data_IF_966252572942
#
_entry.id   IF_966252572942
#
_cell.length_a   1.000
_cell.length_b   1.000
_cell.length_c   1.000
_cell.angle_alpha   90.00
_cell.angle_beta   90.00
_cell.angle_gamma   90.00
#
_symmetry.space_group_name_H-M   'P 1'
#
loop_
_entity.id
_entity.type
_entity.pdbx_description
1 polymer ?
#
# COMPACT_ATOMS: atom_id res chain seq x y z
N UNK A 1 -0.66 -23.94 4.36
CA UNK A 1 -1.53 -22.53 4.30
C UNK A 1 -2.83 -22.87 5.20
N UNK A 2 -3.32 -22.01 6.46
CA UNK A 2 -4.26 -22.03 7.45
C UNK A 2 -5.45 -20.69 6.51
N UNK A 3 -6.21 -21.74 5.33
CA UNK A 3 -7.30 -21.03 4.96
C UNK A 3 -8.31 -20.43 6.24
N UNK A 4 -8.83 -19.23 6.43
CA UNK A 4 -9.39 -18.86 7.77
C UNK A 4 -10.28 -19.55 7.54
N UNK A 5 -11.03 -20.11 8.73
CA UNK A 5 -12.61 -20.77 8.60
C UNK A 5 -13.55 -19.36 8.09
N UNK A 6 -14.15 -19.86 7.12
CA UNK A 6 -15.92 -19.09 6.41
C UNK A 6 -16.24 -17.83 7.51
N UNK A 7 -16.10 -16.72 6.32
CA UNK A 7 -16.83 -16.17 5.99
C UNK A 7 -16.84 -15.85 4.19
N UNK A 8 -18.17 -16.28 3.59
CA UNK A 8 -17.95 -16.18 1.86
C UNK A 8 -18.06 -14.32 2.31
N UNK A 9 -17.31 -14.13 1.68
CA UNK A 9 -17.54 -12.37 1.79
C UNK A 9 -17.53 -12.26 0.31
N UNK A 10 -18.54 -11.52 0.40
CA UNK A 10 -19.60 -11.51 -1.00
C UNK A 10 -20.37 -10.06 -1.37
N UNK A 11 -19.57 -9.45 -2.31
CA UNK A 11 -20.24 -8.42 -2.76
C UNK A 11 -21.47 -8.07 -3.09
N UNK A 12 -22.60 -8.67 -3.11
CA UNK A 12 -23.51 -8.74 -3.78
C UNK A 12 -24.84 -7.85 -3.00
N UNK A 13 -24.35 -7.54 -1.40
CA UNK A 13 -24.88 -6.48 -0.65
C UNK A 13 -24.81 -5.01 -0.68
N UNK A 14 -23.67 -5.01 -0.66
CA UNK A 14 -22.54 -3.71 -1.17
C UNK A 14 -23.12 -2.89 -2.41
N UNK A 15 -23.19 -1.65 -2.01
CA UNK A 15 -23.44 -0.46 -3.08
C UNK A 15 -22.35 0.64 -3.38
N UNK A 16 -21.84 0.75 -2.60
CA UNK A 16 -20.94 1.74 -2.58
C UNK A 16 -19.74 1.22 -1.71
N UNK A 17 -18.63 1.99 -2.39
CA UNK A 17 -16.47 1.64 -1.77
C UNK A 17 -16.67 1.97 -0.24
N UNK A 18 -17.65 3.09 0.32
CA UNK A 18 -17.62 3.28 1.59
C UNK A 18 -18.52 2.15 2.49
N UNK A 19 -19.48 1.47 1.83
CA UNK A 19 -20.02 0.27 2.81
C UNK A 19 -19.43 -0.37 2.71
N UNK A 20 -18.49 -0.76 1.84
CA UNK A 20 -17.61 -2.21 1.23
C UNK A 20 -16.32 -1.75 2.46
N UNK A 21 -15.52 -0.72 2.46
CA UNK A 21 -14.59 -0.28 3.78
C UNK A 21 -15.73 -0.87 5.24
N UNK A 22 -17.04 -0.42 5.56
CA UNK A 22 -17.24 -0.73 6.56
C UNK A 22 -17.47 -1.73 6.97
N UNK A 23 -18.13 -2.55 6.06
CA UNK A 23 -18.43 -3.85 6.14
C UNK A 23 -17.35 -5.16 6.90
N UNK A 24 -16.30 -4.59 5.64
CA UNK A 24 -14.51 -5.81 5.68
C UNK A 24 -13.90 -4.87 6.74
N UNK A 25 -14.39 -3.72 7.81
CA UNK A 25 -13.62 -3.17 8.22
C UNK A 25 -12.29 -4.02 9.18
N UNK A 26 -11.00 -3.92 9.20
CA UNK A 26 -10.21 -4.67 9.25
C UNK A 26 -9.71 -5.77 8.67
N UNK A 27 -10.70 -6.50 7.83
CA UNK A 27 -10.32 -7.66 6.54
C UNK A 27 -9.08 -7.34 5.69
N UNK A 28 -8.71 -6.22 5.66
CA UNK A 28 -8.10 -5.94 4.64
C UNK A 28 -6.49 -6.49 4.27
N UNK A 29 -6.18 -7.10 5.34
CA UNK A 29 -4.57 -7.18 5.42
C UNK A 29 -4.59 -8.75 5.31
N UNK A 30 -2.80 -8.99 5.15
CA UNK A 30 -3.02 -10.39 5.77
C UNK A 30 -1.57 -10.67 6.12
N UNK A 31 -1.96 -12.02 7.27
CA UNK A 31 -1.39 -12.33 8.52
C UNK A 31 -0.23 -12.13 8.48
N UNK A 32 1.25 -12.37 7.16
CA UNK A 32 2.08 -12.00 7.35
C UNK A 32 2.75 -12.11 5.70
N UNK A 33 3.63 -11.01 5.81
CA UNK A 33 3.83 -10.49 3.87
C UNK A 33 5.40 -10.79 3.87
N UNK A 34 6.44 -11.36 4.87
CA UNK A 34 7.12 -11.90 4.91
C UNK A 34 7.51 -13.31 5.76
N UNK A 35 8.19 -13.85 5.37
CA UNK A 35 8.35 -15.49 6.27
C UNK A 35 9.62 -16.18 5.78
N UNK A 36 9.90 -16.86 7.04
CA UNK A 36 10.82 -17.83 6.91
C UNK A 36 10.56 -18.86 7.53
N UNK A 37 10.17 -19.85 6.97
CA UNK A 37 9.97 -20.95 7.02
C UNK A 37 10.87 -21.92 8.26
N UNK A 38 10.62 -23.07 8.97
CA UNK A 38 11.28 -24.16 9.53
C UNK A 38 12.31 -24.63 9.06
N UNK A 39 12.51 -24.62 7.21
CA UNK A 39 13.62 -25.12 6.76
C UNK A 39 14.57 -23.68 6.05
N UNK A 40 14.15 -22.64 6.18
CA UNK A 40 14.97 -21.17 6.46
C UNK A 40 14.74 -20.77 4.99
N UNK A 41 13.57 -21.43 4.38
CA UNK A 41 13.39 -20.92 3.16
C UNK A 41 12.41 -19.37 2.94
N UNK A 42 12.68 -18.63 2.38
CA UNK A 42 11.99 -17.13 2.61
C UNK A 42 10.77 -16.68 1.83
N UNK A 43 9.90 -17.06 1.65
CA UNK A 43 8.54 -16.27 1.24
C UNK A 43 8.18 -15.28 1.05
N UNK A 44 8.22 -14.41 0.04
CA UNK A 44 7.57 -13.20 0.04
C UNK A 44 5.92 -12.77 -0.62
N UNK A 45 5.29 -11.86 0.19
CA UNK A 45 3.90 -12.16 -0.08
C UNK A 45 3.29 -10.98 -0.92
N UNK A 46 2.22 -10.42 -2.34
CA UNK A 46 2.16 -9.48 -2.49
C UNK A 46 1.36 -8.68 -1.33
N UNK A 47 1.57 -7.05 -1.31
CA UNK A 47 -0.12 -6.74 -0.53
C UNK A 47 -0.85 -7.04 -0.81
N UNK A 48 -1.70 -7.08 0.10
CA UNK A 48 -3.28 -6.84 -0.40
C UNK A 48 -4.01 -5.56 -0.80
N UNK A 49 -4.41 -5.91 -2.10
CA UNK A 49 -4.86 -4.80 -2.68
C UNK A 49 -6.35 -4.73 -3.08
N UNK A 50 -7.06 -5.35 -1.77
CA UNK A 50 -9.13 -4.98 -2.05
C UNK A 50 -8.82 -3.97 -1.77
N UNK A 51 -8.48 -2.74 -0.89
CA UNK A 51 -9.29 -1.58 -1.08
C UNK A 51 -8.87 -0.85 -2.52
N UNK A 52 -7.66 -1.15 -3.46
CA UNK A 52 -7.72 -0.68 -4.32
C UNK A 52 -8.80 -0.97 -5.53
N UNK A 53 -8.63 -2.43 -5.65
CA UNK A 53 -9.91 -3.57 -6.46
C UNK A 53 -11.45 -3.03 -6.00
N UNK A 54 -11.30 -3.36 -4.49
CA UNK A 54 -13.09 -2.82 -4.27
C UNK A 54 -13.36 -1.55 -4.79
N UNK A 55 -12.42 -0.24 -4.81
CA UNK A 55 -13.19 1.07 -4.80
C UNK A 55 -13.05 0.50 -6.84
N UNK A 56 -11.92 0.21 -7.37
CA UNK A 56 -11.97 0.15 -8.92
C UNK A 56 -13.26 -0.76 -9.06
N UNK A 57 -14.00 -1.55 -8.52
CA UNK A 57 -15.15 -2.26 -9.03
C UNK A 57 -16.45 -1.64 -8.55
N UNK A 58 -16.13 -0.43 -7.68
CA UNK A 58 -17.60 0.40 -7.17
C UNK A 58 -17.77 1.63 -8.63
N UNK A 59 -16.58 1.84 -9.01
CA UNK A 59 -16.59 2.64 -9.97
C UNK A 59 -16.83 2.05 -11.22
N UNK A 60 -16.33 0.62 -11.63
CA UNK A 60 -16.48 0.46 -13.27
C UNK A 60 -17.79 -0.82 -13.03
N UNK A 61 -18.09 -1.04 -12.15
CA UNK A 61 -19.22 -2.57 -11.85
C UNK A 61 -19.00 -3.50 -12.74
N UNK A 62 -17.43 -3.93 -12.98
CA UNK A 62 -17.04 -5.09 -13.66
C UNK A 62 -17.28 -6.82 -12.45
N UNK A 63 -17.56 -7.23 -12.96
CA UNK A 63 -17.81 -8.64 -12.51
C UNK A 63 -16.20 -9.15 -12.41
N UNK A 64 -15.25 -9.17 -13.56
CA UNK A 64 -13.99 -9.59 -13.27
C UNK A 64 -13.57 -9.22 -11.90
N UNK A 65 -13.85 -7.82 -11.90
CA UNK A 65 -12.95 -7.50 -10.91
C UNK A 65 -13.50 -8.06 -9.22
N UNK A 66 -15.32 -8.71 -9.49
CA UNK A 66 -15.62 -9.02 -7.98
C UNK A 66 -14.99 -10.59 -7.62
N UNK A 67 -14.78 -11.47 -8.61
CA UNK A 67 -13.87 -12.35 -8.47
C UNK A 67 -12.82 -12.22 -7.96
N UNK A 68 -12.31 -11.59 -8.21
CA UNK A 68 -10.78 -11.27 -8.12
C UNK A 68 -10.86 -10.76 -6.23
N UNK A 69 -11.40 -10.09 -6.10
CA UNK A 69 -11.88 -9.42 -4.97
C UNK A 69 -12.29 -11.06 -3.81
N UNK A 70 -13.23 -11.27 -4.08
CA UNK A 70 -13.88 -12.54 -3.26
C UNK A 70 -12.38 -13.88 -3.13
N UNK A 71 -11.22 -13.59 -4.93
CA UNK A 71 -10.12 -14.36 -4.32
C UNK A 71 -9.30 -13.97 -3.43
N UNK A 72 -8.92 -12.15 -3.47
CA UNK A 72 -7.65 -11.77 -2.46
C UNK A 72 -8.23 -11.86 -1.09
N UNK A 73 -10.07 -11.92 -0.72
CA UNK A 73 -10.37 -12.05 1.57
C UNK A 73 -9.63 -13.44 1.19
N UNK A 74 -9.69 -14.58 0.57
CA UNK A 74 -9.19 -15.28 1.16
C UNK A 74 -7.21 -16.05 1.67
N UNK A 75 -7.13 -14.75 0.96
CA UNK A 75 -5.31 -14.51 1.78
C UNK A 75 -5.69 -13.21 2.89
N UNK A 76 -6.77 -12.82 3.31
CA UNK A 76 -6.48 -11.98 4.16
C UNK A 76 -7.15 -12.84 5.77
N UNK A 77 -7.28 -11.88 6.77
CA UNK A 77 -7.82 -11.66 8.06
C UNK A 77 -8.52 -11.00 8.86
N UNK A 78 -9.50 -11.21 9.28
CA UNK A 78 -9.82 -9.78 10.28
C UNK A 78 -8.71 -9.79 11.23
N UNK A 79 -8.33 -8.66 11.53
CA UNK A 79 -7.36 -8.24 12.29
C UNK A 79 -8.08 -7.88 13.93
N UNK A 80 -7.87 -7.98 15.20
CA UNK A 80 -8.91 -7.69 16.28
C UNK A 80 -8.76 -6.16 16.23
N UNK A 81 -9.39 -5.23 16.38
CA UNK A 81 -10.32 -4.19 17.04
C UNK A 81 -8.95 -3.54 17.71
N UNK A 82 -8.55 -2.52 17.75
CA UNK A 82 -7.61 -1.91 18.97
C UNK A 82 -7.84 -0.84 18.42
N UNK A 83 -8.31 0.04 19.73
CA UNK A 83 -8.77 1.34 19.95
C UNK A 83 -7.44 2.46 19.76
N UNK A 84 -6.75 3.02 18.85
CA UNK A 84 -5.61 3.98 18.85
C UNK A 84 -6.48 5.24 19.24
N UNK A 85 -5.86 5.45 20.43
CA UNK A 85 -5.71 7.10 21.11
C UNK A 85 -5.34 7.90 20.36
N UNK A 86 -5.84 9.28 20.73
CA UNK A 86 -5.42 10.66 20.14
C UNK A 86 -4.17 10.89 20.53
N UNK A 87 -3.09 10.88 19.59
CA UNK A 87 -1.96 12.02 20.44
C UNK A 87 -1.94 13.39 20.28
N UNK A 88 -3.06 14.20 20.13
CA UNK A 88 -3.33 15.72 20.17
C UNK A 88 -2.12 16.08 20.67
N UNK A 89 -1.63 16.27 22.22
CA UNK A 89 -0.75 16.81 22.40
C UNK A 89 0.68 16.42 22.08
N UNK A 90 1.25 15.68 21.07
CA UNK A 90 2.12 15.74 20.80
C UNK A 90 2.99 17.11 19.62
N UNK A 91 3.98 17.55 19.87
CA UNK A 91 4.61 18.16 19.27
C UNK A 91 4.32 17.62 17.42
N UNK A 92 4.56 18.41 16.20
CA UNK A 92 4.28 17.73 14.73
C UNK A 92 5.75 17.04 14.61
N UNK A 93 6.68 18.11 14.64
CA UNK A 93 7.83 17.64 14.25
C UNK A 93 8.39 16.06 15.51
N UNK A 94 8.36 16.21 16.48
CA UNK A 94 8.24 14.95 17.56
C UNK A 94 7.69 14.03 16.57
N UNK A 95 6.11 14.18 16.18
CA UNK A 95 5.48 13.47 15.80
C UNK A 95 6.15 12.59 14.53
N UNK A 96 6.47 13.60 13.34
CA UNK A 96 6.81 13.10 11.98
C UNK A 96 8.34 12.22 12.68
N UNK A 97 9.63 12.36 13.42
CA UNK A 97 10.07 11.61 13.38
C UNK A 97 9.89 10.49 13.99
N UNK A 98 9.04 10.11 15.57
CA UNK A 98 8.45 9.43 15.78
C UNK A 98 7.65 8.10 14.68
N UNK A 99 7.12 8.94 13.77
CA UNK A 99 6.58 7.89 12.96
C UNK A 99 7.21 7.56 12.09
N UNK A 100 8.51 8.32 11.22
CA UNK A 100 9.74 7.36 10.62
C UNK A 100 10.43 6.44 11.25
N UNK A 101 10.43 6.75 12.38
CA UNK A 101 11.54 5.92 12.97
C UNK A 101 10.70 4.54 13.71
N UNK A 102 9.53 4.88 13.99
CA UNK A 102 8.53 3.79 13.92
C UNK A 102 8.30 2.21 12.68
N UNK A 103 8.21 3.14 11.69
CA UNK A 103 8.41 2.80 10.14
C UNK A 103 9.38 1.37 9.89
N UNK A 104 10.18 2.11 10.03
CA UNK A 104 12.45 1.79 9.90
C UNK A 104 12.57 1.09 10.90
N UNK A 105 11.64 0.51 12.25
CA UNK A 105 11.83 -0.76 13.12
C UNK A 105 11.11 -1.42 13.31
N UNK A 106 9.71 -1.22 12.42
CA UNK A 106 8.94 -1.70 12.49
C UNK A 106 7.97 -2.17 13.39
N UNK A 107 7.65 -1.02 14.16
CA UNK A 107 6.76 -1.45 15.46
C UNK A 107 5.66 -1.35 14.69
N UNK A 108 4.47 -1.96 14.54
CA UNK A 108 3.14 -2.00 14.47
C UNK A 108 2.09 -1.16 15.02
N UNK A 109 2.53 -1.41 16.12
CA UNK A 109 1.30 -0.79 16.92
C UNK A 109 1.49 0.76 17.13
N UNK A 110 2.80 1.43 17.49
CA UNK A 110 3.26 2.58 17.56
C UNK A 110 3.04 3.77 16.02
N UNK A 111 3.69 2.59 15.27
CA UNK A 111 3.16 3.16 13.48
C UNK A 111 1.78 3.55 13.29
N UNK A 112 0.88 2.67 13.10
CA UNK A 112 -0.80 2.84 12.81
C UNK A 112 -0.91 3.88 13.99
N UNK A 113 -0.54 4.20 15.18
CA UNK A 113 -0.86 5.36 15.94
C UNK A 113 -0.46 6.57 15.64
N UNK A 114 0.87 6.33 15.62
CA UNK A 114 1.26 7.76 14.61
C UNK A 114 1.17 8.46 13.52
N UNK A 115 1.09 7.56 12.60
CA UNK A 115 0.49 7.58 11.03
C UNK A 115 -0.86 8.33 11.25
N UNK A 116 -1.92 7.72 11.72
CA UNK A 116 -2.88 8.22 11.72
C UNK A 116 -3.08 9.42 11.87
N UNK A 117 -2.87 9.39 13.37
CA UNK A 117 -2.30 10.99 13.93
C UNK A 117 -1.87 11.83 12.78
N UNK A 118 -0.59 11.46 12.37
CA UNK A 118 -0.04 12.48 11.41
C UNK A 118 -0.87 12.17 10.37
N UNK A 119 -1.36 11.94 9.60
CA UNK A 119 -2.64 12.00 8.55
C UNK A 119 -3.53 13.11 8.63
N UNK A 120 -4.26 13.07 9.69
CA UNK A 120 -5.30 13.76 10.46
C UNK A 120 -4.71 15.09 10.64
N UNK A 121 -3.75 15.51 10.75
CA UNK A 121 -2.97 16.93 11.31
C UNK A 121 -2.51 17.44 10.04
N UNK A 122 -1.92 16.15 9.12
CA UNK A 122 -1.04 16.75 7.75
C UNK A 122 -0.90 15.97 6.76
N UNK A 123 -1.71 15.72 5.80
CA UNK A 123 -1.63 14.77 5.14
C UNK A 123 -0.75 14.42 4.11
N UNK A 124 0.19 15.89 3.48
CA UNK A 124 1.21 15.87 2.90
C UNK A 124 2.32 15.41 3.63
N UNK A 125 2.74 15.65 5.01
CA UNK A 125 4.09 15.13 5.59
C UNK A 125 4.13 13.69 6.05
N UNK A 126 2.95 13.32 6.16
CA UNK A 126 2.20 11.61 5.91
C UNK A 126 2.84 11.24 4.57
N UNK A 127 2.11 11.86 3.46
CA UNK A 127 2.68 11.19 2.20
C UNK A 127 3.73 11.52 1.98
N UNK A 128 4.71 12.28 2.15
CA UNK A 128 6.02 12.93 2.25
C UNK A 128 6.94 11.70 2.74
N UNK A 129 6.40 11.30 3.85
CA UNK A 129 7.50 10.17 4.75
C UNK A 129 7.16 8.79 4.10
N UNK A 130 5.84 8.36 3.66
CA UNK A 130 5.78 7.38 2.65
C UNK A 130 6.38 6.90 1.56
N UNK A 131 6.53 8.25 0.78
CA UNK A 131 6.73 8.10 -0.69
C UNK A 131 8.69 8.36 -0.09
N UNK A 132 9.42 8.88 0.49
CA UNK A 132 10.39 8.72 0.93
C UNK A 132 10.69 7.50 1.32
N UNK A 133 10.47 6.17 1.82
CA UNK A 133 10.06 5.22 2.33
C UNK A 133 10.36 4.24 1.13
N UNK A 134 9.17 4.78 0.29
CA UNK A 134 8.84 3.71 -0.97
C UNK A 134 10.06 3.57 -2.12
N UNK A 135 10.09 4.92 -2.32
CA UNK A 135 11.31 5.60 -3.22
C UNK A 135 12.64 4.80 -2.97
N UNK A 136 12.94 4.56 -1.51
CA UNK A 136 14.81 3.61 -1.41
C UNK A 136 14.24 2.41 -1.25
N UNK A 137 13.13 1.79 -1.05
CA UNK A 137 12.84 0.48 -1.01
C UNK A 137 13.67 -0.64 -2.21
N UNK A 138 13.44 -1.52 -1.81
CA UNK A 138 13.52 -2.91 -2.89
C UNK A 138 12.61 -3.46 -3.00
N UNK A 139 11.39 -2.90 -2.29
CA UNK A 139 10.14 -3.75 -2.49
C UNK A 139 9.15 -2.64 -3.23
N UNK A 140 8.90 -3.03 -4.31
CA UNK A 140 8.40 -2.52 -5.50
C UNK A 140 6.78 -2.13 -5.12
N UNK A 141 6.44 -3.05 -4.12
CA UNK A 141 4.96 -2.92 -3.93
C UNK A 141 4.53 -1.54 -3.33
N UNK A 142 5.93 -1.51 -2.38
CA UNK A 142 5.30 0.17 -1.43
C UNK A 142 5.23 1.11 -1.88
N UNK A 143 6.20 1.34 -3.23
CA UNK A 143 5.69 2.41 -3.75
C UNK A 143 4.30 2.31 -4.51
N UNK A 144 4.10 0.72 -5.51
CA UNK A 144 2.47 0.84 -5.61
C UNK A 144 1.50 1.27 -4.65
N UNK A 145 1.50 0.47 -3.82
CA UNK A 145 0.56 1.08 -2.80
C UNK A 145 0.82 2.23 -1.74
N UNK A 146 1.70 3.09 -1.67
CA UNK A 146 1.69 4.52 -1.59
C UNK A 146 0.98 5.32 -2.56
N UNK A 147 0.99 5.09 -4.14
CA UNK A 147 0.55 5.73 -5.36
C UNK A 147 -0.84 5.60 -4.97
N UNK A 148 -1.64 4.43 -4.52
CA UNK A 148 -2.62 4.50 -4.73
C UNK A 148 -3.55 4.31 -3.41
N UNK A 149 -2.59 4.41 -2.39
CA UNK A 149 -3.49 5.15 -1.28
C UNK A 149 -3.58 6.98 -1.06
N UNK A 150 -2.09 7.87 -1.62
CA UNK A 150 -2.62 8.68 -1.91
C UNK A 150 -3.79 9.24 -3.34
N UNK A 151 -4.07 8.11 -4.06
CA UNK A 151 -4.91 7.91 -5.06
C UNK A 151 -6.39 8.19 -4.34
N UNK A 152 -6.88 6.77 -3.15
CA UNK A 152 -7.83 6.35 -2.49
C UNK A 152 -8.25 7.64 -1.53
N UNK A 153 -6.94 8.12 -0.39
CA UNK A 153 -7.36 9.72 0.16
C UNK A 153 -7.78 10.59 -0.34
N UNK A 154 -6.87 10.78 -2.12
CA UNK A 154 -8.61 12.03 -2.69
C UNK A 154 -9.36 11.81 -3.12
N UNK A 155 -9.86 10.56 -3.14
CA UNK A 155 -10.99 10.23 -3.83
C UNK A 155 -12.44 9.78 -2.45
N UNK A 156 -11.67 9.86 -1.48
CA UNK A 156 -12.68 9.58 0.24
C UNK A 156 -12.72 11.25 0.70
N UNK A 157 -12.20 11.88 -0.06
CA UNK A 157 -12.45 13.69 0.42
C UNK A 157 -12.06 13.97 2.04
N UNK A 158 -13.06 14.43 2.29
CA UNK A 158 -13.12 14.85 3.88
C UNK A 158 -12.59 13.83 4.68
N UNK A 159 -11.30 13.89 5.31
CA UNK A 159 -10.74 12.61 5.85
C UNK A 159 -11.33 12.48 7.26
N UNK A 160 -11.50 13.91 8.01
CA UNK A 160 -12.07 14.00 9.03
C UNK A 160 -13.40 13.52 9.70
N UNK A 161 -14.74 13.41 8.04
CA UNK A 161 -16.10 13.05 7.86
C UNK A 161 -15.66 11.78 7.87
N UNK A 162 -14.64 11.23 6.97
CA UNK A 162 -15.06 10.25 6.81
C UNK A 162 -13.76 9.03 7.35
N UNK A 163 -13.69 9.39 8.47
CA UNK A 163 -12.35 8.71 9.64
C UNK A 163 -12.46 7.32 9.69
N UNK A 164 -13.30 6.68 9.63
CA UNK A 164 -13.19 5.47 9.90
C UNK A 164 -12.75 4.83 8.47
N UNK A 165 -12.77 4.90 7.09
CA UNK A 165 -12.30 4.81 5.89
C UNK A 165 -10.73 4.89 5.52
N UNK A 166 -11.20 6.62 5.85
CA UNK A 166 -9.15 7.01 6.30
C UNK A 166 -8.46 6.21 7.24
N UNK A 167 -8.88 5.89 8.03
CA UNK A 167 -7.87 4.56 9.47
C UNK A 167 -8.10 3.51 8.54
N UNK A 168 -9.07 3.11 8.36
CA UNK A 168 -9.12 1.57 7.47
C UNK A 168 -7.94 2.05 6.60
N UNK A 169 -7.42 2.67 5.05
CA UNK A 169 -6.93 2.85 4.46
C UNK A 169 -5.07 3.12 4.80
N UNK A 170 -5.22 4.36 5.79
CA UNK A 170 -3.95 4.20 6.46
C UNK A 170 -3.34 3.10 7.28
N UNK A 171 -3.99 1.86 8.12
CA UNK A 171 -3.91 1.11 9.04
C UNK A 171 -2.97 0.07 7.70
N UNK A 172 -3.92 0.02 6.64
CA UNK A 172 -3.59 -1.10 5.83
C UNK A 172 -1.90 -0.90 5.08
N UNK A 173 -1.81 0.58 4.54
CA UNK A 173 -0.66 0.53 4.06
C UNK A 173 0.85 0.58 5.17
N UNK A 174 0.43 1.27 6.42
CA UNK A 174 1.10 1.12 7.37
C UNK A 174 1.50 -0.44 8.05
N UNK A 175 0.76 -1.01 7.70
CA UNK A 175 0.94 -2.48 8.53
C UNK A 175 1.30 -3.21 7.15
N UNK A 176 1.41 -2.97 6.01
CA UNK A 176 1.86 -3.46 4.98
C UNK A 176 3.52 -2.88 5.24
N UNK A 177 3.64 -1.69 5.58
CA UNK A 177 5.35 -1.20 5.50
C UNK A 177 6.37 -1.88 6.86
N UNK A 178 4.92 -2.23 7.61
CA UNK A 178 5.67 -3.19 8.97
C UNK A 178 5.79 -4.01 8.91
N UNK A 179 4.91 -5.08 8.51
CA UNK A 179 5.34 -6.78 8.21
C UNK A 179 5.81 -7.15 6.90
N UNK A 180 6.00 -5.96 6.14
CA UNK A 180 7.05 -6.78 4.81
C UNK A 180 8.46 -6.69 4.99
N UNK A 181 9.17 -6.78 4.35
CA UNK A 181 10.36 -6.73 4.39
C UNK A 181 11.12 -5.52 4.38
N UNK A 182 12.27 -5.18 5.36
CA UNK A 182 12.78 -3.69 5.23
C UNK A 182 14.30 -4.07 4.69
N UNK A 183 14.75 -4.26 3.44
CA UNK A 183 15.44 -3.78 2.19
C UNK A 183 15.59 -2.45 1.56
N UNK A 184 16.42 -2.27 1.36
CA UNK A 184 17.02 -0.75 0.82
C UNK A 184 17.35 -1.11 -0.67
N UNK A 185 17.55 0.19 -1.37
CA UNK A 185 18.45 -0.15 -2.61
C UNK A 185 19.79 1.38 -2.34
N UNK A 186 20.39 0.42 -2.34
CA UNK A 186 21.95 1.36 -1.88
C UNK A 186 21.92 2.20 -3.79
N UNK A 187 21.50 3.54 -3.20
CA UNK A 187 21.83 4.48 -4.46
C UNK A 187 23.24 4.84 -4.96
N UNK A 188 23.88 4.59 -3.69
CA UNK A 188 25.68 4.72 -4.07
C UNK A 188 26.56 3.53 -5.11
N UNK A 189 25.58 2.20 -5.10
CA UNK A 189 26.19 1.09 -5.64
C UNK A 189 25.60 0.77 -6.70
N UNK A 190 26.14 0.70 -7.77
CA UNK A 190 25.38 0.75 -9.51
C UNK A 190 25.19 -0.98 -9.82
N UNK A 191 25.63 -2.04 -9.03
CA UNK A 191 25.12 -3.25 -8.82
C UNK A 191 24.33 -3.41 -7.87
N UNK A 192 23.66 -2.34 -6.75
CA UNK A 192 22.80 -2.44 -6.03
C UNK A 192 21.42 -1.72 -6.79
N UNK A 193 21.62 -1.04 -7.15
CA UNK A 193 20.48 -0.30 -8.24
C UNK A 193 20.24 -1.35 -9.79
N UNK A 194 20.97 -1.68 -10.19
CA UNK A 194 21.04 -2.85 -11.43
C UNK A 194 19.99 -4.12 -11.16
N UNK A 195 20.34 -4.45 -9.69
CA UNK A 195 19.97 -5.61 -9.32
C UNK A 195 18.43 -5.53 -9.06
N UNK A 196 18.35 -4.35 -8.42
CA UNK A 196 16.43 -4.06 -8.16
C UNK A 196 16.07 -3.89 -9.71
N UNK A 197 15.83 -2.82 -10.42
CA UNK A 197 15.72 -2.89 -11.56
C UNK A 197 15.32 -4.11 -12.40
N UNK A 198 16.54 -4.94 -12.33
CA UNK A 198 16.29 -6.66 -13.28
C UNK A 198 15.55 -7.70 -12.28
N UNK A 199 15.79 -7.43 -11.12
CA UNK A 199 14.68 -8.56 -10.23
C UNK A 199 13.86 -8.48 -9.83
N UNK A 200 13.84 -6.58 -9.26
CA UNK A 200 12.73 -6.60 -7.79
C UNK A 200 11.53 -5.30 -8.54
N UNK A 201 11.44 -4.95 -9.77
CA UNK A 201 10.53 -4.28 -10.24
C UNK A 201 9.72 -5.44 -11.09
N UNK A 202 8.34 -4.50 -10.93
CA UNK A 202 7.28 -5.25 -12.07
C UNK A 202 6.76 -4.36 -13.26
N UNK A 203 5.71 -4.72 -13.33
CA UNK A 203 5.54 -3.90 -15.13
C UNK A 203 4.71 -2.68 -14.59
N UNK A 204 3.88 -2.79 -13.40
CA UNK A 204 3.10 -2.24 -12.60
C UNK A 204 4.33 -1.01 -11.98
N UNK A 205 5.09 -0.84 -11.43
CA UNK A 205 5.74 -0.34 -10.57
C UNK A 205 6.35 0.52 -11.79
N UNK A 206 6.87 -0.14 -12.75
CA UNK A 206 7.87 1.20 -13.99
C UNK A 206 6.84 1.51 -14.22
N UNK A 207 5.30 1.68 -14.77
CA UNK A 207 4.27 2.53 -15.36
C UNK A 207 4.12 3.59 -14.31
N UNK A 208 3.62 3.02 -12.79
CA UNK A 208 4.05 4.52 -11.88
C UNK A 208 5.09 5.21 -11.92
N UNK A 209 6.24 4.89 -11.89
CA UNK A 209 7.73 5.46 -11.65
C UNK A 209 7.56 6.27 -12.87
N UNK A 210 7.19 6.06 -13.88
CA UNK A 210 7.88 6.41 -15.06
C UNK A 210 6.78 7.70 -15.40
N UNK A 211 5.46 7.51 -14.60
CA UNK A 211 4.35 8.36 -15.08
C UNK A 211 3.98 9.64 -13.90
N UNK A 212 4.88 9.44 -13.28
CA UNK A 212 4.89 10.03 -11.51
C UNK A 212 5.55 10.72 -10.75
N UNK A 213 6.98 10.36 -11.06
CA UNK A 213 8.26 10.15 -10.56
C UNK A 213 8.40 11.33 -10.05
N UNK A 214 8.43 12.68 -11.69
CA UNK A 214 9.63 13.94 -10.79
C UNK A 214 7.75 14.63 -10.72
N UNK A 215 6.89 14.65 -10.41
CA UNK A 215 5.61 14.71 -10.12
C UNK A 215 5.48 14.76 -8.41
N UNK A 216 5.75 13.46 -8.07
CA UNK A 216 5.97 13.13 -6.50
C UNK A 216 7.21 13.72 -6.22
N UNK A 217 8.45 13.69 -6.75
CA UNK A 217 9.74 14.33 -5.93
C UNK A 217 9.45 15.70 -6.24
N UNK A 218 8.66 16.70 -6.96
CA UNK A 218 8.33 17.79 -6.83
C UNK A 218 7.35 17.68 -5.83
N UNK A 219 6.09 17.39 -5.96
CA UNK A 219 5.44 17.61 -4.64
C UNK A 219 5.78 17.73 -3.40
N UNK A 220 6.28 16.31 -3.34
CA UNK A 220 7.19 16.60 -1.77
C UNK A 220 8.27 16.86 -1.73
N UNK A 221 8.94 17.43 -2.31
CA UNK A 221 10.29 18.54 -1.86
C UNK A 221 11.34 17.24 -1.90
N UNK A 222 11.58 15.65 -2.53
CA UNK A 222 12.32 15.15 -2.65
C UNK A 222 13.82 15.12 -3.08
N UNK A 223 14.74 15.54 -2.62
CA UNK A 223 15.97 15.72 -3.06
C UNK A 223 17.05 14.52 -3.11
N UNK A 224 16.93 13.58 -2.53
CA UNK A 224 17.99 12.90 -2.23
C UNK A 224 17.87 11.43 -2.90
N UNK A 225 17.03 11.39 -3.57
CA UNK A 225 16.39 9.79 -4.68
C UNK A 225 16.80 10.33 -6.07
N UNK A 226 18.06 9.52 -6.71
CA UNK A 226 18.43 9.76 -8.02
C UNK A 226 17.20 9.24 -8.74
N UNK A 227 16.96 9.28 -9.88
CA UNK A 227 15.69 9.12 -10.77
C UNK A 227 16.34 7.51 -11.42
N UNK A 228 15.43 6.49 -11.66
CA UNK A 228 15.78 5.05 -12.19
C UNK A 228 15.57 5.42 -13.61
N UNK A 229 16.18 4.79 -14.41
CA UNK A 229 16.47 4.01 -15.78
C UNK A 229 15.56 3.44 -16.19
N UNK A 230 14.07 3.02 -15.85
CA UNK A 230 13.20 1.85 -16.32
C UNK A 230 12.99 1.53 -17.39
N UNK A 231 12.99 0.72 -18.35
CA UNK A 231 12.52 -0.17 -19.34
C UNK A 231 11.23 -0.84 -19.04
N UNK A 232 9.73 -0.12 -20.18
CA UNK A 232 8.72 -0.98 -20.11
C UNK A 232 8.60 -2.15 -21.32
N UNK A 233 8.59 -3.46 -20.81
CA UNK A 233 8.27 -4.62 -21.82
C UNK A 233 6.76 -4.72 -21.46
N UNK A 234 5.65 -4.62 -22.36
CA UNK A 234 4.54 -5.45 -22.23
C UNK A 234 3.88 -6.64 -22.22
N UNK A 235 5.51 -7.62 -22.32
CA UNK A 235 5.57 -8.91 -22.31
C UNK A 235 5.59 -9.68 -20.80
N UNK A 236 5.99 -8.18 -19.89
CA UNK A 236 5.41 -8.44 -18.46
C UNK A 236 4.12 -8.21 -18.11
N UNK A 237 3.65 -7.92 -18.76
CA UNK A 237 2.06 -8.04 -18.25
C UNK A 237 1.51 -8.92 -17.61
N UNK A 238 1.90 -10.23 -18.36
CA UNK A 238 1.37 -11.58 -18.17
C UNK A 238 1.61 -12.22 -16.99
N UNK A 239 3.47 -11.41 -16.56
CA UNK A 239 4.06 -11.91 -14.91
C UNK A 239 3.19 -11.18 -14.13
N UNK A 240 2.44 -10.68 -14.17
CA UNK A 240 1.85 -9.56 -13.32
C UNK A 240 0.63 -10.49 -12.57
N UNK A 241 0.16 -10.57 -11.33
CA UNK A 241 -0.92 -10.81 -10.41
C UNK A 241 -1.97 -10.50 -10.80
N UNK A 242 -3.18 -11.28 -11.06
CA UNK A 242 -4.78 -10.43 -11.80
C UNK A 242 -5.03 -9.35 -11.03
N UNK A 243 -4.82 -8.74 -9.71
CA UNK A 243 -4.81 -7.93 -8.78
C UNK A 243 -3.90 -6.79 -9.51
N UNK A 244 -2.88 -6.82 -10.11
CA UNK A 244 -1.93 -5.37 -10.34
C UNK A 244 -2.13 -5.89 -12.27
N UNK A 245 -2.80 -6.71 -12.51
CA UNK A 245 -3.33 -6.46 -14.30
C UNK A 245 -4.51 -5.44 -13.80
N UNK A 246 -5.40 -5.92 -13.60
CA UNK A 246 -6.96 -4.69 -13.16
C UNK A 246 -6.30 -3.51 -12.27
N UNK A 247 -5.63 -2.99 -11.60
CA UNK A 247 -4.60 -1.94 -11.36
C UNK A 247 -3.52 -1.18 -12.51
N UNK A 248 -2.97 -1.83 -13.09
CA UNK A 248 -2.44 -1.34 -14.15
C UNK A 248 -3.64 -1.10 -15.55
N UNK A 249 -4.67 -1.84 -15.94
CA UNK A 249 -5.44 -1.78 -16.98
C UNK A 249 -6.22 -0.25 -16.30
N UNK A 250 -6.64 -0.12 -15.24
CA UNK A 250 -7.13 1.02 -14.41
C UNK A 250 -6.42 2.39 -14.78
N UNK A 251 -5.15 2.08 -14.47
CA UNK A 251 -4.06 3.42 -14.64
C UNK A 251 -4.31 3.78 -16.45
N UNK A 252 -4.01 2.71 -17.03
CA UNK A 252 -4.04 2.66 -18.79
C UNK A 252 -5.35 3.34 -19.56
N UNK A 253 -6.46 3.09 -18.44
CA UNK A 253 -7.52 3.79 -19.23
C UNK A 253 -8.19 5.45 -18.68
N UNK A 254 -7.39 5.24 -17.47
CA UNK A 254 -7.67 6.61 -16.67
C UNK A 254 -7.20 8.03 -17.77
N UNK A 255 -6.92 7.86 -18.94
CA UNK A 255 -6.78 9.24 -19.55
C UNK A 255 -7.85 10.29 -20.08
#
# INVERSE_FOLDING_TARGET
MEKSKEQKQSLCDIKTFSEFVNQYKNCFEKRKYFVINEKYEITKREPSFLLELGYIYFQTKDKTIENVVEEEFSYTYKEKNKRIDRLSKYEKDRLKESFRRSLVNKDSIHSVKLGNELLHRNKEEFLEIMYKISLISSDCNKLIKTFFVEFLLDEVGDFNKNREQTDEIVRNIINYFVKSENEYIDYSCENSIEYFINNKTDLLYKKIYNENYDKIVKKYNIQSISKLELEINEKDYDKLSESKKILYNYLKNKK
#
